data_IF_144372942048
#
_entry.id   IF_144372942048
#
_cell.length_a   1.000
_cell.length_b   1.000
_cell.length_c   1.000
_cell.angle_alpha   90.00
_cell.angle_beta   90.00
_cell.angle_gamma   90.00
#
_symmetry.space_group_name_H-M   'P 1'
#
loop_
_entity.id
_entity.type
_entity.pdbx_description
1 polymer ?
#
# COMPACT_ATOMS: atom_id res chain seq x y z
N UNK A 1 -8.27 -25.35 -14.82
CA UNK A 1 -7.88 -24.34 -14.27
C UNK A 1 -8.61 -23.39 -14.26
N UNK A 2 -9.36 -23.40 -12.55
CA UNK A 2 -10.68 -22.64 -12.97
C UNK A 2 -9.98 -21.44 -13.22
N UNK A 3 -10.80 -20.76 -13.89
CA UNK A 3 -10.97 -19.15 -14.17
C UNK A 3 -11.96 -18.43 -12.42
N UNK A 4 -11.31 -18.57 -11.82
CA UNK A 4 -11.87 -17.71 -10.95
C UNK A 4 -12.44 -16.51 -11.32
N UNK A 5 -13.50 -16.37 -11.54
CA UNK A 5 -13.74 -15.08 -12.20
C UNK A 5 -13.98 -14.27 -11.29
N UNK A 6 -13.27 -13.15 -11.35
CA UNK A 6 -13.35 -11.96 -10.56
C UNK A 6 -14.84 -11.38 -10.46
N UNK A 7 -14.91 -10.74 -9.28
CA UNK A 7 -16.56 -10.29 -9.62
C UNK A 7 -16.42 -9.00 -10.24
N UNK A 8 -18.10 -8.74 -10.21
CA UNK A 8 -18.11 -6.95 -11.52
C UNK A 8 -17.27 -6.07 -11.02
N UNK A 9 -17.41 -5.82 -9.78
CA UNK A 9 -17.01 -4.99 -8.62
C UNK A 9 -15.34 -4.80 -8.97
N UNK A 10 -14.80 -5.56 -8.40
CA UNK A 10 -13.30 -6.09 -8.93
C UNK A 10 -12.80 -5.96 -10.40
N UNK A 11 -13.11 -6.27 -11.09
CA UNK A 11 -13.61 -6.43 -12.79
C UNK A 11 -13.29 -5.03 -13.51
N UNK A 12 -14.09 -4.07 -12.59
CA UNK A 12 -14.47 -2.62 -13.17
C UNK A 12 -13.43 -1.68 -12.45
N UNK A 13 -13.01 -1.98 -11.49
CA UNK A 13 -11.89 -1.75 -10.83
C UNK A 13 -10.43 -1.50 -11.46
N UNK A 14 -10.39 -2.85 -11.85
CA UNK A 14 -9.18 -3.02 -12.84
C UNK A 14 -9.48 -2.02 -14.42
N UNK A 15 -9.62 -2.31 -14.81
CA UNK A 15 -10.86 -1.60 -16.33
C UNK A 15 -10.27 -0.43 -16.07
N UNK A 16 -11.14 0.57 -14.90
CA UNK A 16 -10.67 1.93 -14.63
C UNK A 16 -9.26 2.40 -14.55
N UNK A 17 -8.20 1.14 -14.08
CA UNK A 17 -6.95 1.44 -14.09
C UNK A 17 -5.71 1.29 -14.79
N UNK A 18 -6.52 -0.13 -15.83
CA UNK A 18 -5.71 -0.37 -17.03
C UNK A 18 -5.66 0.17 -18.33
N UNK A 19 -7.58 0.95 -18.84
CA UNK A 19 -8.19 1.25 -19.71
C UNK A 19 -7.85 -0.31 -20.71
N UNK A 20 -7.39 0.53 -21.87
CA UNK A 20 -7.37 -0.84 -22.90
C UNK A 20 -5.88 -1.15 -22.91
N UNK A 21 -4.79 -1.38 -21.99
CA UNK A 21 -3.79 -2.11 -21.95
C UNK A 21 -3.95 -3.24 -21.57
N UNK A 22 -4.26 -4.42 -22.26
CA UNK A 22 -3.99 -5.99 -21.85
C UNK A 22 -3.32 -6.65 -20.93
N UNK A 23 -1.38 -6.33 -21.00
CA UNK A 23 -0.32 -6.64 -20.19
C UNK A 23 -0.31 -6.52 -18.67
N UNK A 24 -1.01 -4.70 -18.25
CA UNK A 24 -1.57 -3.76 -17.35
C UNK A 24 -2.39 -4.80 -16.56
N UNK A 25 -3.58 -5.31 -17.48
CA UNK A 25 -4.73 -5.63 -16.89
C UNK A 25 -4.51 -7.08 -16.42
N UNK A 26 -3.71 -8.17 -16.94
CA UNK A 26 -3.62 -9.49 -16.41
C UNK A 26 -2.52 -9.36 -14.98
N UNK A 27 -1.69 -8.19 -15.14
CA UNK A 27 -1.09 -7.69 -13.54
C UNK A 27 -2.09 -7.29 -12.85
N UNK A 28 -3.06 -6.74 -12.71
CA UNK A 28 -3.83 -6.02 -11.72
C UNK A 28 -4.52 -7.38 -11.58
N UNK A 29 -5.32 -8.66 -12.64
CA UNK A 29 -5.79 -9.52 -12.18
C UNK A 29 -5.28 -10.39 -11.24
N UNK A 30 -4.14 -10.58 -11.55
CA UNK A 30 -2.69 -11.89 -10.57
C UNK A 30 -3.24 -10.85 -9.13
N UNK A 31 -2.71 -9.52 -9.00
CA UNK A 31 -2.72 -8.86 -7.61
C UNK A 31 -4.19 -8.94 -6.97
N UNK A 32 -5.02 -8.96 -7.90
CA UNK A 32 -6.59 -9.25 -7.29
C UNK A 32 -6.36 -10.33 -6.58
N UNK A 33 -6.33 -11.71 -7.80
CA UNK A 33 -6.66 -12.95 -6.85
C UNK A 33 -5.48 -13.28 -5.28
N UNK A 34 -4.39 -12.51 -5.92
CA UNK A 34 -3.39 -12.44 -4.45
C UNK A 34 -4.31 -12.00 -3.24
N UNK A 35 -4.85 -10.66 -3.74
CA UNK A 35 -5.77 -9.71 -2.10
C UNK A 35 -7.02 -11.14 -1.58
N UNK A 36 -7.48 -11.53 -2.32
CA UNK A 36 -8.87 -12.25 -2.40
C UNK A 36 -8.39 -14.09 -1.69
N UNK A 37 -7.27 -14.12 -2.10
CA UNK A 37 -6.55 -15.68 -1.43
C UNK A 37 -5.99 -15.52 -0.36
N UNK A 38 -5.56 -13.97 0.12
CA UNK A 38 -5.17 -13.81 1.17
C UNK A 38 -6.18 -13.05 2.45
N UNK A 39 -7.23 -13.18 2.29
CA UNK A 39 -9.04 -13.16 2.48
C UNK A 39 -8.92 -11.79 3.02
N UNK A 40 -8.81 -10.87 2.15
CA UNK A 40 -9.22 -9.72 1.82
C UNK A 40 -10.82 -9.38 1.34
N UNK A 41 -11.59 -8.82 1.78
CA UNK A 41 -13.10 -8.73 1.00
C UNK A 41 -13.19 -7.76 0.02
N UNK A 42 -14.46 -7.97 -0.49
CA UNK A 42 -14.29 -7.64 -2.08
C UNK A 42 -14.22 -6.36 -2.00
N UNK A 43 -14.79 -5.34 -1.39
CA UNK A 43 -14.51 -3.79 -1.10
C UNK A 43 -12.83 -3.34 -0.58
N UNK A 44 -12.19 -3.92 0.60
CA UNK A 44 -10.67 -4.10 0.37
C UNK A 44 -10.29 -4.40 -0.79
N UNK A 45 -10.60 -5.12 -1.49
CA UNK A 45 -9.79 -5.36 -2.65
C UNK A 45 -9.83 -4.34 -3.87
N UNK A 46 -11.07 -3.62 -4.04
CA UNK A 46 -11.68 -2.59 -5.06
C UNK A 46 -10.93 -1.46 -3.90
N UNK A 47 -10.68 -1.17 -2.78
CA UNK A 47 -10.04 -0.30 -2.56
C UNK A 47 -8.32 0.04 -2.35
N UNK A 48 -7.79 -1.18 -2.51
CA UNK A 48 -6.68 -1.18 -3.17
C UNK A 48 -6.11 -1.34 -4.52
N UNK A 49 -6.99 -1.41 -5.01
CA UNK A 49 -6.49 -1.55 -6.37
C UNK A 49 -7.37 -0.23 -6.96
N UNK A 50 -7.83 0.69 -6.16
CA UNK A 50 -8.13 2.07 -7.25
C UNK A 50 -7.13 2.76 -6.46
N UNK A 51 -6.58 2.75 -5.07
CA UNK A 51 -5.69 3.55 -4.24
C UNK A 51 -4.14 3.30 -4.57
N UNK A 52 -3.73 2.25 -4.46
CA UNK A 52 -2.44 2.07 -5.26
C UNK A 52 -1.83 2.35 -6.48
N UNK A 53 -0.99 2.75 -7.14
CA UNK A 53 -0.71 2.68 -8.23
C UNK A 53 0.18 1.37 -9.07
N UNK A 54 0.43 0.40 -8.28
CA UNK A 54 1.35 -0.50 -9.11
C UNK A 54 1.07 -1.57 -8.11
N UNK A 55 0.35 -2.60 -9.43
CA UNK A 55 0.07 -4.32 -8.41
C UNK A 55 1.25 -4.78 -7.71
N UNK A 56 2.77 -4.35 -7.85
CA UNK A 56 3.73 -4.72 -6.94
C UNK A 56 3.48 -4.35 -5.80
N UNK A 57 3.06 -2.89 -5.55
CA UNK A 57 2.56 -2.55 -4.27
C UNK A 57 2.21 -3.41 -3.28
N UNK A 58 0.75 -3.73 -4.22
CA UNK A 58 -0.31 -4.88 -3.72
C UNK A 58 0.36 -5.87 -3.23
N UNK A 59 0.93 -6.67 -3.96
CA UNK A 59 1.61 -7.55 -3.25
C UNK A 59 2.59 -7.93 -2.38
N UNK A 60 3.31 -6.35 -2.50
CA UNK A 60 4.38 -6.09 -0.86
C UNK A 60 3.48 -5.82 0.50
N UNK A 61 2.41 -4.88 -0.16
CA UNK A 61 1.53 -5.05 1.05
C UNK A 61 0.67 -6.08 1.50
N UNK A 62 0.42 -7.02 0.64
CA UNK A 62 -0.77 -8.56 1.49
C UNK A 62 0.68 -8.64 1.59
N UNK A 63 1.70 -8.84 1.68
CA UNK A 63 2.94 -9.70 1.59
C UNK A 63 3.34 -9.54 3.35
N UNK A 64 3.39 -8.21 3.68
CA UNK A 64 3.66 -7.41 4.83
C UNK A 64 2.43 -7.94 5.83
N UNK A 65 1.57 -7.93 5.45
CA UNK A 65 -0.02 -7.54 6.25
C UNK A 65 0.05 -9.15 7.25
N UNK A 66 0.27 -9.95 6.33
CA UNK A 66 -0.11 -11.34 6.41
C UNK A 66 1.53 -11.73 7.35
N UNK A 67 2.84 -11.06 7.02
CA UNK A 67 3.97 -11.69 8.00
C UNK A 67 3.47 -11.09 9.71
N UNK A 68 2.87 -9.93 9.75
CA UNK A 68 2.55 -9.25 10.98
C UNK A 68 1.32 -10.03 11.61
N UNK A 69 0.50 -11.23 10.71
CA UNK A 69 -0.30 -11.97 11.21
C UNK A 69 -1.63 -10.86 11.34
N UNK A 70 -1.93 -10.19 10.05
CA UNK A 70 -2.92 -9.23 10.13
C UNK A 70 -3.67 -9.89 8.84
N UNK A 71 -4.65 -9.32 9.11
CA UNK A 71 -5.34 -9.79 7.57
C UNK A 71 -5.47 -8.05 6.50
N UNK A 72 -5.90 -7.81 5.57
CA UNK A 72 -6.06 -7.12 4.77
C UNK A 72 -6.91 -5.92 5.30
N UNK A 73 -8.19 -6.93 6.07
CA UNK A 73 -9.20 -5.97 6.02
C UNK A 73 -8.97 -5.21 7.37
N UNK A 74 -8.23 -6.11 8.40
CA UNK A 74 -7.97 -5.53 9.79
C UNK A 74 -6.83 -4.41 9.49
N UNK A 75 -6.03 -3.92 8.34
CA UNK A 75 -4.93 -2.75 8.53
C UNK A 75 -5.94 -1.77 7.53
N UNK A 76 -6.26 -2.49 6.70
CA UNK A 76 -7.40 -0.82 6.10
C UNK A 76 -8.06 -0.56 7.10
N UNK A 77 -8.79 -1.02 8.21
CA UNK A 77 -9.71 -0.88 9.43
C UNK A 77 -8.75 -0.05 10.06
N UNK A 78 -7.18 -0.02 10.42
CA UNK A 78 -5.94 0.61 11.03
C UNK A 78 -6.23 1.95 10.68
N UNK A 79 -5.70 2.07 9.25
CA UNK A 79 -5.58 3.12 8.08
C UNK A 79 -6.58 3.80 8.08
N UNK A 80 -8.06 3.60 8.45
CA UNK A 80 -9.08 4.23 7.70
C UNK A 80 -9.30 5.20 9.41
N UNK A 81 -8.75 4.72 10.57
CA UNK A 81 -8.81 5.05 11.78
C UNK A 81 -7.89 6.58 11.98
N UNK A 82 -6.83 6.04 11.34
CA UNK A 82 -5.21 7.27 10.88
C UNK A 82 -5.77 8.27 10.49
N UNK A 83 -6.58 7.93 9.42
CA UNK A 83 -7.03 9.16 8.57
C UNK A 83 -8.00 9.79 8.73
N UNK A 84 -9.31 9.23 9.76
CA UNK A 84 -10.23 10.42 10.63
C UNK A 84 -9.31 11.46 11.24
N UNK A 85 -8.34 11.16 11.67
CA UNK A 85 -7.88 12.20 12.68
C UNK A 85 -7.44 13.12 11.69
N UNK A 86 -6.60 13.27 10.34
CA UNK A 86 -5.96 13.59 9.65
C UNK A 86 -7.02 14.55 8.75
N UNK A 87 -6.03 15.86 8.24
CA UNK A 87 -6.73 16.56 7.40
C UNK A 87 -6.40 16.23 5.62
N UNK A 88 -5.91 15.15 5.86
CA UNK A 88 -5.64 14.01 4.29
C UNK A 88 -6.33 12.99 3.80
N UNK A 89 -6.86 12.70 2.90
CA UNK A 89 -8.14 11.78 2.67
C UNK A 89 -7.64 10.37 2.47
N UNK A 90 -8.14 9.63 2.90
CA UNK A 90 -7.78 7.91 2.14
C UNK A 90 -6.71 8.25 1.18
N UNK A 91 -7.11 8.29 -0.27
CA UNK A 91 -6.23 8.26 -0.95
C UNK A 91 -4.86 8.42 -0.82
N UNK A 92 -4.92 10.07 -0.70
CA UNK A 92 -3.80 10.35 -0.33
C UNK A 92 -2.62 9.81 0.56
N UNK A 93 -3.04 8.93 1.72
CA UNK A 93 -2.78 8.18 2.28
C UNK A 93 -1.87 6.83 1.83
N UNK A 94 -2.87 6.36 0.78
CA UNK A 94 -2.80 5.14 -0.03
C UNK A 94 -1.78 5.56 -0.77
N UNK A 95 -1.24 6.61 -1.54
CA UNK A 95 -0.29 7.04 -2.90
C UNK A 95 0.99 7.69 -1.47
N UNK A 96 0.74 8.14 -0.52
CA UNK A 96 1.79 8.29 0.62
C UNK A 96 2.31 6.74 0.93
N UNK A 97 1.76 6.23 1.26
CA UNK A 97 1.96 4.62 1.87
C UNK A 97 3.00 3.74 0.64
N UNK A 98 2.67 4.09 -0.66
CA UNK A 98 2.86 3.38 -1.70
C UNK A 98 4.02 4.22 -2.56
N UNK A 99 4.46 5.56 -2.08
CA UNK A 99 5.65 6.00 -1.73
C UNK A 99 6.69 5.56 -1.01
N UNK A 100 6.39 4.85 -0.15
CA UNK A 100 7.35 4.34 0.76
C UNK A 100 7.74 2.89 0.36
N UNK A 101 6.59 1.82 -0.03
CA UNK A 101 7.00 1.09 -0.60
C UNK A 101 7.86 1.01 -1.91
N UNK A 102 7.51 1.47 -2.53
CA UNK A 102 8.30 1.57 -3.62
C UNK A 102 9.79 2.27 -3.88
N UNK A 103 10.12 2.98 -2.83
CA UNK A 103 11.38 3.22 -2.27
C UNK A 103 11.96 2.33 -2.04
N UNK A 104 11.22 1.48 -1.12
CA UNK A 104 11.79 0.10 -0.37
C UNK A 104 12.04 -0.74 -1.42
N UNK A 105 11.37 -1.16 -1.98
CA UNK A 105 11.51 -1.89 -3.32
C UNK A 105 12.70 -1.32 -4.22
N UNK A 106 12.85 -0.30 -4.70
CA UNK A 106 13.98 0.11 -5.82
C UNK A 106 15.35 -0.21 -4.48
N UNK A 107 15.43 0.23 -3.12
CA UNK A 107 16.14 -0.23 -2.35
C UNK A 107 16.19 -1.53 -1.63
N UNK A 108 15.79 -2.66 -2.26
CA UNK A 108 15.53 -4.24 -2.16
C UNK A 108 15.75 -4.42 -0.40
N UNK A 109 14.89 -3.41 -0.04
CA UNK A 109 14.56 -3.07 1.85
C UNK A 109 13.02 -3.69 1.58
N UNK A 110 12.72 -4.43 3.26
CA UNK A 110 11.36 -4.61 3.10
C UNK A 110 11.14 -3.66 4.89
N UNK A 111 10.12 -3.60 4.64
CA UNK A 111 9.40 -3.17 6.13
C UNK A 111 8.01 -3.69 6.76
N UNK A 112 7.48 -3.75 7.43
CA UNK A 112 6.46 -4.41 8.10
C UNK A 112 5.79 -3.02 7.34
N UNK A 113 4.22 -3.28 7.13
CA UNK A 113 3.09 -1.91 7.26
C UNK A 113 3.03 -1.37 8.36
N UNK A 114 2.80 -1.61 9.24
CA UNK A 114 3.10 -0.99 10.63
C UNK A 114 4.14 0.02 10.98
N UNK A 115 5.34 -0.28 10.02
CA UNK A 115 6.40 0.41 10.47
C UNK A 115 6.47 1.71 9.38
N UNK A 116 5.89 0.98 8.07
CA UNK A 116 5.87 2.06 7.05
C UNK A 116 4.22 3.22 7.41
N UNK A 117 2.95 2.33 8.07
CA UNK A 117 1.90 3.55 8.51
C UNK A 117 2.70 4.15 9.30
N UNK A 118 3.09 3.80 10.38
CA UNK A 118 3.95 5.17 11.45
C UNK A 118 4.35 5.83 11.04
N UNK A 119 5.49 5.77 10.24
CA UNK A 119 6.18 6.54 9.42
C UNK A 119 5.33 8.32 8.33
N UNK A 120 4.27 7.35 7.58
CA UNK A 120 3.42 8.00 7.19
C UNK A 120 2.61 8.81 8.22
N UNK A 121 2.10 8.29 9.04
CA UNK A 121 1.30 8.97 10.55
C UNK A 121 2.23 10.28 10.72
N UNK A 122 3.17 10.05 10.96
CA UNK A 122 4.15 10.53 12.11
C UNK A 122 4.21 12.01 10.95
N UNK A 123 4.66 12.05 9.51
CA UNK A 123 4.70 12.96 8.42
C UNK A 123 3.35 13.54 8.23
N UNK A 124 1.93 13.33 8.34
CA UNK A 124 0.74 13.92 8.67
C UNK A 124 0.57 14.74 9.56
N UNK A 125 1.05 14.49 10.53
CA UNK A 125 1.07 14.92 11.99
C UNK A 125 1.71 16.23 12.06
N UNK A 126 2.97 15.96 11.91
CA UNK A 126 4.13 17.61 11.35
C UNK A 126 3.72 17.86 10.16
N UNK A 127 3.22 17.57 9.34
CA UNK A 127 2.64 18.81 8.04
C UNK A 127 0.98 19.42 8.57
N UNK A 128 0.57 19.15 9.79
CA UNK A 128 -0.68 19.40 10.31
C UNK A 128 -0.36 20.39 11.56
N UNK A 129 0.76 20.31 12.42
CA UNK A 129 1.15 21.18 13.24
C UNK A 129 1.96 22.27 12.44
N UNK A 130 1.70 22.28 11.26
CA UNK A 130 3.20 23.32 10.43
C UNK A 130 2.81 24.10 9.13
N UNK A 131 1.04 24.29 9.25
CA UNK A 131 0.32 24.38 8.58
C UNK A 131 0.38 24.36 6.96
N UNK A 132 1.65 23.12 6.94
CA UNK A 132 1.94 23.02 4.91
C UNK A 132 0.65 22.33 4.63
N UNK A 133 0.42 22.93 3.86
CA UNK A 133 -0.55 22.69 2.88
C UNK A 133 -0.66 21.82 1.61
N UNK A 134 0.91 20.92 1.70
CA UNK A 134 1.38 20.10 0.71
C UNK A 134 0.66 18.97 0.25
N UNK A 135 0.41 18.25 -0.82
CA UNK A 135 -0.20 17.01 -0.62
C UNK A 135 0.82 15.88 0.15
N UNK A 136 0.10 15.21 1.11
CA UNK A 136 0.85 14.15 1.83
C UNK A 136 2.00 13.36 1.46
N UNK A 137 1.66 12.60 -0.17
CA UNK A 137 2.41 12.24 -1.09
C UNK A 137 3.87 12.74 -1.41
N UNK A 138 3.79 14.01 -1.57
CA UNK A 138 4.74 15.16 -1.99
C UNK A 138 5.62 15.70 -0.57
N UNK A 139 5.04 15.44 0.42
CA UNK A 139 5.59 15.71 1.63
C UNK A 139 6.41 14.63 2.00
N UNK A 140 5.77 13.45 1.94
CA UNK A 140 6.84 11.70 2.11
C UNK A 140 7.65 11.74 1.28
N UNK A 141 7.35 12.42 -0.02
CA UNK A 141 8.55 11.76 -0.87
C UNK A 141 9.86 12.95 -0.59
N UNK A 142 9.70 14.25 -0.14
CA UNK A 142 10.30 15.16 0.79
C UNK A 142 11.49 14.47 1.58
N UNK A 143 10.44 13.85 2.80
CA UNK A 143 10.78 13.55 3.62
C UNK A 143 11.75 12.07 3.66
N UNK A 144 11.31 11.29 2.90
CA UNK A 144 12.67 9.91 2.35
C UNK A 144 13.62 10.72 1.52
N UNK A 145 14.06 11.47 0.73
CA UNK A 145 14.77 11.85 -0.13
C UNK A 145 15.40 12.88 1.17
N UNK A 146 15.41 13.48 2.31
CA UNK A 146 16.22 14.23 3.15
C UNK A 146 16.45 13.18 4.36
N UNK A 147 15.91 12.32 4.55
CA UNK A 147 16.06 11.56 5.87
C UNK A 147 16.15 10.29 5.92
N UNK A 148 15.56 9.46 5.03
CA UNK A 148 15.19 8.21 3.97
C UNK A 148 14.60 7.41 5.25
N UNK A 149 14.13 6.38 5.19
CA UNK A 149 13.22 5.60 5.83
C UNK A 149 14.39 4.46 6.43
N UNK A 150 13.99 4.79 8.06
CA UNK A 150 14.82 3.77 9.14
C UNK A 150 14.20 2.45 9.85
N UNK A 151 12.47 2.85 9.21
CA UNK A 151 11.39 1.25 10.18
C UNK A 151 12.05 -0.21 9.86
N UNK A 152 12.34 -0.64 11.05
CA UNK A 152 12.64 -1.97 11.53
C UNK A 152 12.75 -2.79 9.90
N UNK A 153 14.25 -3.05 9.65
CA UNK A 153 14.28 -4.63 8.53
C UNK A 153 13.90 -5.79 8.89
N UNK A 154 13.32 -6.75 7.70
CA UNK A 154 12.58 -7.58 8.48
C UNK A 154 13.91 -8.33 8.48
N UNK A 155 13.95 -8.84 9.19
CA UNK A 155 15.27 -9.73 9.08
C UNK A 155 15.76 -11.06 7.82
N UNK A 156 16.89 -10.13 7.86
CA UNK A 156 17.24 -10.52 6.65
C UNK A 156 18.56 -11.69 6.99
N UNK A 157 17.16 -13.40 7.11
CA UNK A 157 18.22 -14.27 7.96
C UNK A 157 18.94 -14.83 6.41
N UNK A 158 20.55 -14.36 6.85
CA UNK A 158 21.75 -13.84 5.90
C UNK A 158 23.05 -14.12 6.58
N UNK A 159 23.06 -15.40 6.83
CA UNK A 159 24.49 -15.64 7.89
C UNK A 159 25.00 -17.41 8.18
N UNK A 160 24.76 -17.77 6.98
CA UNK A 160 25.63 -19.75 6.78
C UNK A 160 26.50 -19.16 6.46
N UNK A 161 27.82 -19.01 7.67
CA UNK A 161 29.49 -19.88 7.84
C UNK A 161 29.05 -20.28 9.03
#
# INVERSE_FOLDING_TARGET
>A
MSSSDLSDSISRAIDRKCGSIVSLSILWKKAAATLLESGASEASAVSLIDGLGSARSVEALVAGVSQEGRTVDEFLSGLSSSVDESIYSIDAWLEAFERVLARLVEENRRASPTSILGYVQCTAEFASQTAVHERLPDLIQSMLDEYGFEGEEGCVSGGAE
#
